data_IF_591884395126
#
_entry.id   IF_591884395126
#
_cell.length_a   1.000
_cell.length_b   1.000
_cell.length_c   1.000
_cell.angle_alpha   90.00
_cell.angle_beta   90.00
_cell.angle_gamma   90.00
#
_symmetry.space_group_name_H-M   'P 1'
#
loop_
_entity.id
_entity.type
_entity.pdbx_description
1 polymer ?
#
# COMPACT_ATOMS: atom_id res chain seq x y z
N UNK A 1 9.17 -28.62 5.85
CA UNK A 1 8.58 -28.15 5.70
C UNK A 1 8.56 -27.73 4.94
N UNK A 2 8.81 -27.37 4.63
CA UNK A 2 8.91 -26.45 4.38
C UNK A 2 8.79 -26.14 3.92
N UNK A 3 8.91 -26.71 3.43
CA UNK A 3 8.87 -25.89 2.44
C UNK A 3 8.90 -25.55 1.80
N UNK A 4 8.59 -25.56 1.60
CA UNK A 4 8.42 -24.62 1.26
C UNK A 4 8.05 -23.53 0.37
N UNK A 5 8.05 -23.10 1.31
CA UNK A 5 7.72 -21.95 0.73
C UNK A 5 7.96 -21.30 -0.44
N UNK A 6 8.99 -21.55 -1.44
CA UNK A 6 9.34 -21.07 -2.51
C UNK A 6 8.43 -21.91 -3.43
N UNK A 7 7.18 -22.47 -3.04
CA UNK A 7 6.03 -23.10 -3.77
C UNK A 7 4.72 -22.80 -3.35
N UNK A 8 5.02 -21.83 -2.43
CA UNK A 8 3.76 -20.94 -1.91
C UNK A 8 3.71 -19.52 -2.26
N UNK A 9 2.40 -19.34 -2.71
CA UNK A 9 2.43 -17.81 -3.14
C UNK A 9 3.32 -16.80 -1.83
N UNK A 10 3.73 -17.10 -0.98
CA UNK A 10 4.14 -16.19 0.38
C UNK A 10 3.49 -16.22 0.81
N UNK A 11 3.21 -15.75 2.21
CA UNK A 11 2.32 -15.05 3.53
C UNK A 11 1.88 -13.40 3.16
N UNK A 12 1.24 -13.03 3.99
CA UNK A 12 0.50 -12.07 3.88
C UNK A 12 1.33 -11.00 4.25
N UNK A 13 1.92 -11.39 5.30
CA UNK A 13 3.33 -10.44 5.30
C UNK A 13 4.44 -10.11 4.29
N UNK A 14 4.94 -11.39 3.73
CA UNK A 14 5.94 -11.33 2.76
C UNK A 14 5.01 -10.34 1.52
N UNK A 15 4.45 -10.87 1.29
CA UNK A 15 3.38 -9.49 0.17
C UNK A 15 3.06 -8.58 0.43
N UNK A 16 2.75 -8.10 1.71
CA UNK A 16 2.34 -6.71 2.04
C UNK A 16 3.90 -5.75 1.67
N UNK A 17 4.88 -6.45 2.39
CA UNK A 17 6.38 -6.02 2.21
C UNK A 17 6.97 -5.48 0.98
N UNK A 18 6.32 -6.51 -0.27
CA UNK A 18 6.69 -6.40 -1.44
C UNK A 18 5.84 -5.54 -2.06
N UNK A 19 4.34 -5.45 -1.56
CA UNK A 19 4.02 -4.30 -1.93
C UNK A 19 4.19 -3.10 -1.40
N UNK A 20 4.15 -2.50 -0.13
CA UNK A 20 4.97 -1.57 0.27
C UNK A 20 6.51 -1.01 -0.37
N UNK A 21 7.46 -2.21 -1.00
CA UNK A 21 8.17 -1.77 -1.61
C UNK A 21 8.21 -1.14 -2.85
N UNK A 22 7.49 -2.09 -3.63
CA UNK A 22 6.78 -1.43 -5.42
C UNK A 22 5.98 0.32 -4.98
N UNK A 23 5.27 0.39 -4.27
CA UNK A 23 4.94 2.08 -4.15
C UNK A 23 6.02 2.55 -3.53
N UNK A 24 7.43 2.28 -3.53
CA UNK A 24 8.53 3.04 -3.40
C UNK A 24 9.37 3.02 -4.36
N UNK A 25 9.38 2.28 -5.04
CA UNK A 25 10.58 1.70 -6.50
C UNK A 25 9.69 1.79 -7.93
N UNK A 26 8.33 1.37 -7.82
CA UNK A 26 7.74 0.87 -9.32
C UNK A 26 6.36 0.87 -9.33
N UNK A 27 5.45 1.85 -9.20
CA UNK A 27 4.22 2.28 -8.57
C UNK A 27 3.36 0.99 -9.86
N UNK A 28 3.77 0.79 -10.88
CA UNK A 28 3.05 -0.22 -11.83
C UNK A 28 3.02 -1.25 -10.96
N UNK A 29 4.33 -1.70 -11.08
CA UNK A 29 4.54 -3.38 -10.23
C UNK A 29 3.55 -3.16 -8.90
N UNK A 30 3.42 -2.35 -7.99
CA UNK A 30 2.08 -2.01 -6.80
C UNK A 30 1.20 -2.35 -7.25
N UNK A 31 0.49 -1.83 -8.63
CA UNK A 31 -0.77 -2.09 -8.82
C UNK A 31 -0.75 -3.38 -9.20
N UNK A 32 0.00 -4.37 -10.11
CA UNK A 32 0.27 -5.78 -10.24
C UNK A 32 -0.25 -6.88 -9.17
N UNK A 33 -0.18 -6.10 -7.72
CA UNK A 33 -0.32 -6.88 -6.59
C UNK A 33 -1.62 -7.15 -6.36
N UNK A 34 -2.64 -6.10 -6.67
CA UNK A 34 -3.89 -6.24 -6.41
C UNK A 34 -5.15 -7.00 -7.36
N UNK A 35 -5.85 -8.18 -6.91
CA UNK A 35 -6.73 -8.78 -7.13
C UNK A 35 -7.74 -7.87 -8.02
N UNK A 36 -8.25 -8.33 -9.34
CA UNK A 36 -9.26 -7.46 -9.95
C UNK A 36 -10.17 -6.74 -9.27
N UNK A 37 -10.43 -7.24 -8.32
CA UNK A 37 -11.95 -6.54 -7.85
C UNK A 37 -11.27 -6.26 -6.57
N UNK A 38 -10.05 -5.61 -6.29
CA UNK A 38 -9.85 -5.35 -4.45
C UNK A 38 -10.25 -4.34 -4.47
N UNK A 39 -10.54 -4.13 -3.12
CA UNK A 39 -11.26 -2.81 -2.54
C UNK A 39 -9.61 -1.90 -1.05
N UNK A 40 -10.17 -1.16 -1.77
CA UNK A 40 -9.18 -0.05 -1.54
C UNK A 40 -9.43 1.24 -0.32
N UNK A 41 -9.17 1.59 0.37
CA UNK A 41 -9.58 2.86 1.34
C UNK A 41 -8.67 3.59 2.00
N UNK A 42 -8.30 5.04 1.74
CA UNK A 42 -7.53 5.68 2.27
C UNK A 42 -7.84 6.39 3.57
N UNK A 43 -7.84 6.25 4.92
CA UNK A 43 -8.16 7.18 5.65
C UNK A 43 -9.79 7.44 5.61
N UNK A 44 -10.15 8.34 6.15
CA UNK A 44 -11.89 8.50 5.34
C UNK A 44 -12.70 8.68 4.62
N UNK A 45 -11.73 8.40 3.80
CA UNK A 45 -12.38 8.50 2.02
C UNK A 45 -13.05 7.41 1.63
N UNK A 46 -14.34 7.40 0.87
CA UNK A 46 -14.66 6.41 0.56
C UNK A 46 -14.23 4.72 -0.56
N UNK A 47 -14.39 3.78 -0.04
CA UNK A 47 -13.71 2.90 -0.54
C UNK A 47 -13.93 2.59 -2.46
N UNK A 48 -12.93 2.26 -2.50
CA UNK A 48 -12.67 2.33 -4.21
C UNK A 48 -12.30 0.95 -4.37
N UNK A 49 -13.48 0.33 -5.24
CA UNK A 49 -13.37 -0.91 -5.69
C UNK A 49 -12.84 -1.19 -6.99
N UNK A 50 -11.86 -2.45 -6.98
CA UNK A 50 -11.89 -2.75 -8.44
C UNK A 50 -10.50 -2.05 -9.26
N UNK A 51 -9.35 -3.18 -9.64
CA UNK A 51 -7.91 -2.77 -9.79
C UNK A 51 -7.82 -0.90 -10.72
N UNK A 52 -8.59 -1.00 -11.74
CA UNK A 52 -8.52 0.09 -12.41
C UNK A 52 -8.91 1.40 -11.97
N UNK A 53 -10.39 1.34 -10.97
CA UNK A 53 -10.47 2.59 -10.31
C UNK A 53 -9.10 2.90 -9.17
N UNK A 54 -8.87 2.27 -8.80
CA UNK A 54 -7.43 2.46 -7.35
C UNK A 54 -6.70 2.82 -8.40
N UNK A 55 -5.99 2.38 -9.36
CA UNK A 55 -5.09 2.84 -10.21
C UNK A 55 -5.49 4.44 -10.49
N UNK A 56 -6.70 5.01 -10.99
CA UNK A 56 -6.89 6.27 -11.26
C UNK A 56 -7.07 7.05 -9.57
N UNK A 57 -7.40 6.50 -8.74
CA UNK A 57 -7.70 7.29 -7.65
C UNK A 57 -6.38 7.49 -7.06
N UNK A 58 -4.91 6.28 -7.50
CA UNK A 58 -4.14 6.72 -6.31
C UNK A 58 -2.95 7.59 -7.56
N UNK A 59 -3.33 7.36 -9.16
CA UNK A 59 -2.86 8.29 -9.60
C UNK A 59 -3.22 9.79 -9.26
N UNK A 60 -4.56 10.19 -8.88
CA UNK A 60 -4.85 11.44 -8.66
C UNK A 60 -4.33 12.00 -7.30
N UNK A 61 -4.08 11.18 -6.15
CA UNK A 61 -3.83 11.09 -4.91
C UNK A 61 -1.97 11.90 -4.95
N UNK A 62 -1.61 10.80 -5.85
CA UNK A 62 -0.26 11.05 -6.08
C UNK A 62 0.47 12.08 -6.72
N UNK A 63 -0.76 12.88 -7.48
CA UNK A 63 -0.53 14.09 -8.85
C UNK A 63 0.34 14.78 -8.31
N UNK A 64 0.71 15.56 -6.82
CA UNK A 64 1.59 16.57 -6.59
C UNK A 64 3.02 15.86 -5.95
N UNK A 65 2.78 14.23 -5.66
CA UNK A 65 3.93 13.91 -5.29
C UNK A 65 5.12 13.15 -6.12
N UNK A 66 6.74 13.23 -5.78
CA UNK A 66 7.54 13.17 -6.83
C UNK A 66 8.28 11.88 -5.97
N UNK A 67 7.87 11.79 -4.72
CA UNK A 67 9.01 10.27 -4.28
C UNK A 67 7.73 9.98 -2.78
N UNK A 68 8.10 8.86 -2.45
CA UNK A 68 7.52 8.22 -1.41
C UNK A 68 8.72 6.99 -0.61
N UNK A 69 8.65 7.07 0.39
CA UNK A 69 9.15 5.80 0.72
C UNK A 69 8.20 5.46 2.04
N UNK A 70 8.36 3.90 2.13
CA UNK A 70 7.93 3.74 3.47
C UNK A 70 8.74 2.74 4.44
N UNK A 71 9.14 3.41 5.63
CA UNK A 71 10.03 2.65 6.53
C UNK A 71 8.96 1.93 7.69
N UNK A 72 9.33 0.31 7.63
CA UNK A 72 8.36 -0.93 8.26
C UNK A 72 8.98 -0.55 9.69
N UNK A 73 7.82 -0.07 10.54
CA UNK A 73 8.36 -0.24 12.18
C UNK A 73 8.42 -1.67 13.04
N UNK A 74 6.49 -2.09 12.69
CA UNK A 74 6.58 -3.30 13.45
C UNK A 74 5.33 -3.94 12.43
N UNK A 75 5.16 -5.26 12.48
CA UNK A 75 4.23 -5.92 11.61
C UNK A 75 3.67 -7.18 12.13
N UNK A 76 2.68 -7.42 11.87
CA UNK A 76 2.02 -8.97 12.62
C UNK A 76 0.85 -9.21 10.98
N UNK A 77 0.86 -11.03 11.88
CA UNK A 77 -0.03 -11.21 10.67
C UNK A 77 -0.07 -12.57 10.14
N UNK A 78 -0.62 -12.99 9.61
CA UNK A 78 -0.62 -14.77 9.46
C UNK A 78 -0.82 -15.02 7.60
N UNK A 79 -0.89 -16.27 7.33
CA UNK A 79 -1.39 -16.25 6.02
C UNK A 79 -1.96 -15.60 5.19
N UNK A 80 -3.00 -15.15 5.70
CA UNK A 80 -4.31 -14.10 4.88
C UNK A 80 -3.96 -13.02 5.07
N UNK A 81 -3.88 -12.05 6.37
CA UNK A 81 -3.91 -11.00 6.73
C UNK A 81 -3.07 -10.31 7.43
N UNK A 82 -2.37 -9.30 7.13
CA UNK A 82 -0.96 -8.74 7.73
C UNK A 82 -1.65 -7.29 8.17
N UNK A 83 -0.96 -6.43 9.03
CA UNK A 83 -0.42 -5.29 9.51
C UNK A 83 0.25 -4.41 9.37
N UNK A 84 0.59 -3.62 9.16
CA UNK A 84 2.10 -2.84 9.31
C UNK A 84 1.75 -1.78 9.19
N UNK A 85 2.89 -1.05 10.36
CA UNK A 85 2.82 0.53 11.57
C UNK A 85 3.93 1.13 10.73
N UNK A 86 3.80 1.61 9.88
CA UNK A 86 4.93 2.30 8.94
C UNK A 86 4.85 3.67 9.21
N UNK A 87 6.30 4.50 8.52
CA UNK A 87 6.21 6.08 8.90
C UNK A 87 6.41 5.95 6.93
N UNK A 88 5.21 6.84 6.32
CA UNK A 88 5.08 7.06 4.79
C UNK A 88 6.11 8.50 4.74
N UNK A 89 7.24 8.66 4.09
CA UNK A 89 7.91 10.07 3.70
C UNK A 89 7.63 10.42 2.30
N UNK A 90 6.68 11.37 2.24
CA UNK A 90 6.78 12.34 0.66
C UNK A 90 7.63 13.25 0.88
N UNK A 91 8.32 13.06 -0.73
CA UNK A 91 8.70 14.44 -1.33
C UNK A 91 7.41 14.65 -2.22
N UNK A 92 7.56 16.06 -2.17
CA UNK A 92 6.60 16.59 -3.38
C UNK A 92 7.34 17.21 -3.97
N UNK A 93 6.60 17.70 -5.59
CA UNK A 93 6.96 18.30 -6.72
C UNK A 93 7.73 19.46 -6.67
N UNK A 94 7.27 20.03 -5.27
CA UNK A 94 8.15 21.27 -4.88
C UNK A 94 9.34 21.01 -3.97
N UNK A 95 9.72 19.78 -3.58
CA UNK A 95 10.52 19.57 -2.95
C UNK A 95 10.23 19.62 -1.39
N UNK A 96 8.92 19.97 -0.72
CA UNK A 96 8.88 19.89 0.24
C UNK A 96 8.47 18.23 0.85
N UNK A 97 9.23 18.07 2.13
CA UNK A 97 9.21 16.63 2.28
C UNK A 97 7.50 16.67 3.64
N UNK A 98 7.29 15.16 3.69
CA UNK A 98 6.35 15.14 4.88
C UNK A 98 6.35 13.64 5.49
N UNK A 99 6.42 13.52 6.79
CA UNK A 99 6.46 12.30 7.24
C UNK A 99 5.48 11.80 7.95
N UNK A 100 4.56 10.88 7.70
CA UNK A 100 3.45 10.47 8.42
C UNK A 100 3.33 9.41 8.86
N UNK A 101 2.57 9.05 10.25
CA UNK A 101 2.33 7.47 10.68
C UNK A 101 1.25 7.12 9.93
N UNK A 102 1.30 5.94 9.58
CA UNK A 102 -0.13 5.28 9.33
C UNK A 102 -0.06 3.56 9.31
N UNK A 103 -0.94 2.83 9.41
CA UNK A 103 -1.18 1.78 9.78
C UNK A 103 -1.50 0.98 8.62
N UNK A 104 -1.20 0.12 7.56
CA UNK A 104 -1.92 -0.39 6.36
C UNK A 104 -2.12 -1.66 6.97
N UNK A 105 -3.61 -2.20 6.46
CA UNK A 105 -4.17 -3.47 6.66
C UNK A 105 -4.14 -4.00 5.33
N UNK A 106 -4.21 -5.28 5.39
CA UNK A 106 -4.19 -6.27 3.77
C UNK A 106 -4.87 -7.54 4.09
N UNK A 107 -5.27 -7.83 2.99
CA UNK A 107 -5.90 -9.50 3.11
C UNK A 107 -5.50 -9.84 1.50
N UNK A 108 -5.23 -11.15 1.61
CA UNK A 108 -4.76 -11.63 0.39
C UNK A 108 -5.34 -13.57 0.46
N UNK A 109 -5.35 -13.66 -0.56
CA UNK A 109 -5.99 -14.52 -1.48
C UNK A 109 -5.85 -14.92 -2.27
N UNK A 110 -5.49 -16.24 -2.62
CA UNK A 110 -4.67 -16.94 -3.81
C UNK A 110 -3.20 -16.33 -4.35
N UNK A 111 -2.81 -15.28 -3.42
CA UNK A 111 -1.37 -14.51 -3.91
C UNK A 111 -1.46 -13.36 -4.29
N UNK A 112 -2.95 -12.74 -4.39
CA UNK A 112 -3.06 -11.74 -4.54
C UNK A 112 -4.13 -10.43 -3.43
N UNK A 113 -3.32 -9.28 -3.64
CA UNK A 113 -4.34 -8.01 -2.45
C UNK A 113 -5.58 -7.89 -2.70
N UNK A 114 -6.52 -8.63 -1.98
CA UNK A 114 -7.95 -7.96 -1.97
C UNK A 114 -8.65 -7.47 -1.38
N UNK A 115 -8.19 -6.78 0.14
CA UNK A 115 -8.49 -5.76 0.79
C UNK A 115 -7.29 -4.82 0.62
N UNK A 116 -7.12 -3.61 0.73
CA UNK A 116 -6.03 -2.77 0.82
C UNK A 116 -6.76 -1.78 1.84
N UNK A 117 -6.01 -1.49 3.04
CA UNK A 117 -6.86 -0.53 4.12
C UNK A 117 -5.68 0.51 4.33
N UNK A 118 -5.76 1.54 4.61
CA UNK A 118 -4.93 2.43 4.95
C UNK A 118 -5.45 3.49 6.23
N UNK A 119 -4.91 3.25 7.42
CA UNK A 119 -5.26 4.20 8.06
C UNK A 119 -3.99 5.44 8.50
N UNK A 120 -4.38 6.54 8.23
CA UNK A 120 -3.39 7.51 8.09
C UNK A 120 -4.29 9.07 7.59
N UNK A 121 -3.66 9.89 8.38
CA UNK A 121 -4.53 11.42 7.85
C UNK A 121 -3.51 11.61 7.03
N UNK A 122 -3.81 11.94 5.47
CA UNK A 122 -3.18 12.13 4.31
C UNK A 122 -3.45 13.54 3.95
N UNK A 123 -3.69 14.86 5.30
CA UNK A 123 -4.25 16.10 4.90
C UNK A 123 -3.04 16.59 4.38
N UNK A 124 -1.91 16.33 4.92
CA UNK A 124 -0.95 17.20 4.66
C UNK A 124 -0.16 16.73 3.29
N UNK A 125 -0.47 16.16 2.49
CA UNK A 125 -0.10 15.62 0.98
C UNK A 125 -0.72 16.40 0.02
N UNK A 126 -2.84 16.07 0.60
CA UNK A 126 -3.46 16.89 -0.34
C UNK A 126 -3.61 18.25 -0.37
N UNK A 127 -3.28 19.30 1.10
CA UNK A 127 -2.89 20.57 0.81
C UNK A 127 -2.42 20.98 0.61
N UNK A 128 -1.24 20.28 0.09
CA UNK A 128 -0.27 21.32 -0.90
C UNK A 128 -0.39 21.21 -2.72
N UNK A 129 -1.96 19.63 -2.52
CA UNK A 129 -2.16 19.84 -4.33
C UNK A 129 -3.58 20.79 -4.32
#
# INVERSE_FOLDING_TARGET
MTVNSSASPGTAREITRGLLHAADTDITRFFEYFSPDCVFRMGNNDPVEGREAIQQWVAAYLGSVAGMKHAVLEHWGDDEVAVFRVEVTYTMNDGATFTLPAITRTRIEDGAVTEYLIFMDPSPVVAVG
#
